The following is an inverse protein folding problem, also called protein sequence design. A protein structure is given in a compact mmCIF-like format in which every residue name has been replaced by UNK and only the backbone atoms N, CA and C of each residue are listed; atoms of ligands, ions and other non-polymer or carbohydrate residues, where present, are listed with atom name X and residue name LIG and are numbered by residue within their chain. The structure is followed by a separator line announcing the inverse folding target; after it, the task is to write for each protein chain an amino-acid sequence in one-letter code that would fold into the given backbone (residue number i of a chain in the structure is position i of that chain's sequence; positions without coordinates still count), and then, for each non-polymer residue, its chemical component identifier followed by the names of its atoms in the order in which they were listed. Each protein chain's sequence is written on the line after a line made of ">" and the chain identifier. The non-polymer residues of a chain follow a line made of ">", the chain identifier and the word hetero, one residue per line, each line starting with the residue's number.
data_IF_568847792942
#
_entry.id   IF_568847792942
#
_cell.length_a   1.000
_cell.length_b   1.000
_cell.length_c   1.000
_cell.angle_alpha   90.00
_cell.angle_beta   90.00
_cell.angle_gamma   90.00
#
_symmetry.space_group_name_H-M   'P 1'
#
loop_
_entity.id
_entity.type
_entity.pdbx_description
1 polymer ?
#
# COMPACT_ATOMS: atom_id res chain seq x y z
N UNK A 1 30.38 8.01 7.59
CA UNK A 1 30.21 6.79 6.61
C UNK A 1 29.53 7.07 5.33
N UNK A 2 28.81 7.72 4.35
CA UNK A 2 28.10 7.11 3.12
C UNK A 2 29.42 7.06 2.35
N UNK A 3 30.76 8.12 2.50
CA UNK A 3 31.65 7.96 1.37
C UNK A 3 32.84 6.27 1.12
N UNK A 4 32.24 5.49 2.66
CA UNK A 4 32.98 4.55 2.66
C UNK A 4 31.92 2.83 1.73
N UNK A 5 30.64 3.64 1.94
CA UNK A 5 30.02 2.27 1.41
C UNK A 5 30.55 2.50 0.04
N UNK A 6 29.97 4.10 -0.63
CA UNK A 6 30.12 4.04 -2.18
C UNK A 6 31.66 3.12 -2.69
N UNK A 7 32.61 3.46 -2.05
CA UNK A 7 34.17 2.49 -2.31
C UNK A 7 34.02 1.19 -2.23
N UNK A 8 33.33 0.46 -0.93
CA UNK A 8 33.25 -0.64 -0.96
C UNK A 8 32.18 -1.10 -2.06
N UNK A 9 31.15 -0.79 -1.98
CA UNK A 9 30.12 -1.03 -3.68
C UNK A 9 31.24 -1.27 -4.47
N UNK A 10 31.37 -0.24 -4.68
CA UNK A 10 32.48 0.01 -6.11
C UNK A 10 32.85 -1.42 -6.23
N UNK A 11 34.14 -1.34 -5.25
CA UNK A 11 34.91 -2.08 -5.10
C UNK A 11 34.42 -3.95 -5.01
N UNK A 12 33.12 -4.20 -4.56
CA UNK A 12 32.42 -5.50 -4.94
C UNK A 12 32.10 -5.42 -6.28
N UNK A 13 31.21 -4.63 -6.43
CA UNK A 13 31.22 -4.57 -7.95
C UNK A 13 31.57 -4.92 -9.54
N UNK A 14 33.07 -4.24 -8.70
CA UNK A 14 34.45 -4.69 -9.72
C UNK A 14 34.79 -5.56 -9.68
N UNK A 15 34.89 -5.85 -8.26
CA UNK A 15 35.54 -7.44 -8.33
C UNK A 15 35.07 -8.67 -8.23
N UNK A 16 33.62 -8.82 -8.48
CA UNK A 16 32.28 -9.83 -8.83
C UNK A 16 32.18 -9.74 -10.30
N UNK A 17 32.29 -8.47 -10.99
CA UNK A 17 32.61 -8.38 -12.55
C UNK A 17 33.55 -9.01 -13.19
N UNK A 18 35.21 -9.01 -12.35
CA UNK A 18 36.15 -9.55 -12.64
C UNK A 18 36.20 -11.21 -12.45
N UNK A 19 35.01 -11.86 -11.69
CA UNK A 19 35.35 -12.67 -11.25
C UNK A 19 34.40 -13.58 -12.11
N UNK A 20 33.61 -12.99 -13.16
CA UNK A 20 32.34 -13.51 -14.28
C UNK A 20 33.44 -13.70 -15.53
N UNK A 21 33.29 -14.84 -15.51
CA UNK A 21 33.66 -15.44 -17.15
C UNK A 21 33.04 -15.41 -18.45
N UNK A 22 32.88 -14.57 -19.18
CA UNK A 22 31.68 -13.88 -19.98
C UNK A 22 32.21 -14.58 -21.42
N UNK A 23 33.43 -14.96 -21.55
CA UNK A 23 33.53 -15.94 -23.08
C UNK A 23 33.48 -17.61 -22.23
N UNK A 24 33.15 -17.95 -21.11
CA UNK A 24 32.49 -19.32 -21.02
C UNK A 24 30.79 -19.54 -20.84
N UNK A 25 30.25 -18.17 -20.63
CA UNK A 25 28.88 -18.21 -20.73
C UNK A 25 28.39 -17.82 -22.24
N UNK A 26 29.61 -17.95 -23.67
CA UNK A 26 29.57 -17.96 -24.98
C UNK A 26 29.87 -18.87 -25.71
N UNK A 27 31.02 -19.91 -24.97
CA UNK A 27 31.60 -20.80 -25.92
C UNK A 27 30.64 -22.14 -26.18
N UNK A 28 29.59 -22.28 -25.65
CA UNK A 28 29.13 -23.39 -25.01
C UNK A 28 27.62 -23.50 -25.00
N UNK A 29 27.21 -21.93 -25.42
CA UNK A 29 25.86 -21.92 -24.84
C UNK A 29 25.05 -22.15 -23.75
N UNK A 30 26.40 -22.12 -23.06
CA UNK A 30 26.35 -22.08 -21.08
C UNK A 30 25.24 -20.92 -20.50
N UNK A 31 24.98 -19.77 -21.49
CA UNK A 31 24.11 -19.11 -21.51
C UNK A 31 22.52 -19.00 -21.04
N UNK A 32 21.99 -20.24 -21.63
CA UNK A 32 20.78 -21.02 -21.74
C UNK A 32 20.59 -21.66 -20.38
N UNK A 33 21.71 -22.29 -19.76
CA UNK A 33 21.52 -22.97 -18.42
C UNK A 33 21.42 -22.02 -17.66
N UNK A 34 22.32 -20.87 -17.63
CA UNK A 34 22.24 -19.67 -16.41
C UNK A 34 21.28 -19.31 -16.29
N UNK A 35 20.65 -19.11 -17.63
CA UNK A 35 19.03 -18.14 -17.46
C UNK A 35 18.06 -19.17 -16.73
N UNK A 36 18.04 -20.75 -17.02
CA UNK A 36 17.13 -21.67 -16.90
C UNK A 36 17.21 -21.64 -15.13
N UNK A 37 18.71 -21.28 -14.25
CA UNK A 37 18.99 -21.53 -13.19
C UNK A 37 18.12 -19.98 -12.91
N UNK A 38 18.49 -19.12 -13.16
CA UNK A 38 17.98 -17.78 -12.52
C UNK A 38 16.53 -17.90 -12.50
N UNK A 39 16.23 -18.16 -13.97
CA UNK A 39 14.51 -18.44 -13.79
C UNK A 39 14.18 -19.41 -12.64
N UNK A 40 14.72 -20.39 -12.59
CA UNK A 40 14.35 -21.33 -11.66
C UNK A 40 14.76 -20.55 -9.87
N UNK A 41 15.81 -19.98 -9.42
CA UNK A 41 16.04 -19.37 -8.31
C UNK A 41 15.03 -18.19 -7.94
N UNK A 42 14.38 -17.57 -8.65
CA UNK A 42 13.89 -16.12 -8.98
C UNK A 42 12.50 -16.99 -8.60
N UNK A 43 11.97 -18.38 -9.33
CA UNK A 43 10.48 -18.79 -9.19
C UNK A 43 10.62 -19.30 -7.81
N UNK A 44 11.58 -20.20 -7.64
CA UNK A 44 11.55 -20.88 -6.62
C UNK A 44 11.45 -20.62 -5.16
N UNK A 45 12.53 -19.37 -4.67
CA UNK A 45 12.82 -18.65 -3.57
C UNK A 45 11.44 -17.33 -3.85
N UNK A 46 10.88 -17.01 -4.64
CA UNK A 46 9.53 -16.14 -4.30
C UNK A 46 8.36 -16.88 -4.55
N UNK A 47 8.29 -17.65 -4.32
CA UNK A 47 7.37 -18.98 -3.92
C UNK A 47 7.43 -19.49 -2.68
N UNK A 48 8.63 -19.72 -2.01
CA UNK A 48 9.16 -19.81 -0.85
C UNK A 48 8.83 -19.29 -0.11
N UNK A 49 8.98 -18.05 -0.40
CA UNK A 49 8.54 -16.67 0.22
C UNK A 49 7.59 -16.46 0.46
N UNK A 50 6.66 -16.42 -0.86
CA UNK A 50 5.02 -16.03 -0.76
C UNK A 50 4.13 -17.34 -0.25
N UNK A 51 4.82 -18.46 0.17
CA UNK A 51 4.01 -19.40 0.94
C UNK A 51 4.13 -19.30 2.42
N UNK A 52 5.06 -18.83 2.66
CA UNK A 52 5.82 -18.48 4.07
C UNK A 52 5.06 -16.82 4.67
N UNK A 53 5.01 -15.63 3.72
CA UNK A 53 4.05 -15.02 4.07
C UNK A 53 2.82 -15.51 3.80
N UNK A 54 2.26 -16.15 3.65
CA UNK A 54 0.81 -16.73 3.50
C UNK A 54 0.53 -17.27 4.33
N UNK A 55 1.81 -18.39 4.65
CA UNK A 55 1.65 -19.16 6.40
C UNK A 55 1.34 -17.87 7.54
N UNK A 56 2.00 -16.84 7.29
CA UNK A 56 1.92 -15.76 8.56
C UNK A 56 0.16 -14.49 8.06
N UNK A 57 -0.28 -15.18 7.70
CA UNK A 57 -2.09 -14.29 7.20
C UNK A 57 -1.13 -12.98 6.47
N UNK A 58 -0.06 -12.86 5.95
CA UNK A 58 -0.40 -11.57 5.31
C UNK A 58 -0.98 -11.49 4.20
N UNK A 59 -1.49 -10.14 3.47
CA UNK A 59 -1.82 -10.30 3.01
C UNK A 59 -1.70 -10.87 0.98
N UNK A 60 -1.97 -11.26 0.49
CA UNK A 60 -1.45 -11.76 -0.86
C UNK A 60 -0.73 -10.98 -1.72
N UNK A 61 -0.93 -9.53 -1.98
CA UNK A 61 -0.08 -8.58 -2.30
C UNK A 61 1.12 -8.44 -1.98
N UNK A 62 0.86 -7.94 -0.55
CA UNK A 62 2.31 -8.33 0.61
C UNK A 62 2.89 -9.43 0.27
N UNK A 63 2.70 -10.87 0.30
CA UNK A 63 3.47 -12.00 0.08
C UNK A 63 3.71 -12.41 -1.26
N UNK A 64 2.95 -11.90 -2.22
CA UNK A 64 3.87 -11.70 -3.61
C UNK A 64 5.27 -10.71 -3.91
N UNK A 65 4.59 -9.43 -2.92
CA UNK A 65 5.38 -8.61 -3.14
C UNK A 65 7.47 -8.88 -2.72
N UNK A 66 7.04 -9.65 -1.35
CA UNK A 66 7.57 -9.44 -0.69
C UNK A 66 8.84 -10.68 -1.48
N UNK A 67 8.23 -11.84 -2.11
CA UNK A 67 8.59 -13.41 -2.83
C UNK A 67 9.68 -12.77 -3.74
N UNK A 68 9.22 -11.28 -4.48
CA UNK A 68 9.73 -10.61 -5.73
C UNK A 68 11.01 -9.92 -5.30
N UNK A 69 10.44 -8.83 -3.88
CA UNK A 69 11.82 -8.70 -3.82
C UNK A 69 12.93 -9.27 -3.08
N UNK A 70 12.78 -10.34 -2.37
CA UNK A 70 13.63 -11.46 -1.61
C UNK A 70 14.28 -12.27 -2.88
N UNK A 71 13.95 -12.35 -4.02
CA UNK A 71 14.14 -12.97 -5.01
C UNK A 71 15.49 -13.34 -5.66
N UNK A 72 16.54 -12.21 -5.48
CA UNK A 72 17.71 -11.66 -5.45
C UNK A 72 18.49 -13.29 -4.76
N UNK A 73 19.85 -13.28 -5.41
CA UNK A 73 21.07 -14.54 -4.70
C UNK A 73 21.55 -13.12 -3.65
N UNK A 74 21.77 -13.48 -2.25
CA UNK A 74 22.54 -13.30 -1.68
C UNK A 74 23.88 -12.97 -2.09
N UNK A 75 24.74 -11.80 -2.00
CA UNK A 75 26.24 -11.10 -1.57
C UNK A 75 26.70 -12.45 -1.05
N UNK A 76 26.56 -12.96 -0.09
CA UNK A 76 27.20 -14.01 0.62
C UNK A 76 27.46 -15.41 0.04
N UNK A 77 26.64 -15.87 -1.07
CA UNK A 77 26.92 -16.80 -1.80
C UNK A 77 27.98 -16.64 -2.62
N UNK A 78 28.47 -15.61 -2.91
CA UNK A 78 29.95 -15.31 -3.82
C UNK A 78 31.10 -16.16 -2.81
N UNK A 79 31.15 -15.71 -1.17
CA UNK A 79 31.89 -15.74 -0.21
C UNK A 79 32.18 -17.63 0.10
N UNK A 80 30.63 -17.54 -0.10
CA UNK A 80 30.91 -19.57 0.03
C UNK A 80 30.92 -20.24 -0.91
N UNK A 81 30.82 -19.54 -2.14
CA UNK A 81 31.22 -20.59 -3.41
C UNK A 81 32.79 -20.23 -3.58
N UNK A 82 33.64 -19.50 -3.23
CA UNK A 82 34.56 -18.66 -3.38
C UNK A 82 35.68 -20.17 -2.72
N UNK A 83 34.99 -20.39 -1.39
CA UNK A 83 36.17 -20.97 -0.96
C UNK A 83 35.48 -22.49 -0.65
N UNK A 84 34.80 -23.05 -1.18
CA UNK A 84 34.26 -24.11 -1.90
C UNK A 84 34.98 -24.71 -3.09
N UNK A 85 35.06 -23.61 -3.52
CA UNK A 85 36.44 -23.74 -4.86
C UNK A 85 37.54 -24.20 -4.62
N UNK A 86 37.75 -22.96 -3.55
CA UNK A 86 39.60 -23.42 -2.89
C UNK A 86 40.11 -24.91 -1.80
N UNK A 87 38.53 -25.45 -1.50
CA UNK A 87 38.75 -26.31 -1.22
C UNK A 87 38.23 -28.06 -2.00
N UNK A 88 38.10 -27.53 -3.00
CA UNK A 88 38.15 -28.63 -4.17
C UNK A 88 36.51 -29.15 -4.34
N UNK A 89 35.81 -28.41 -3.43
CA UNK A 89 34.58 -29.09 -3.36
C UNK A 89 33.25 -28.73 -4.62
N UNK A 90 33.53 -27.70 -5.17
CA UNK A 90 32.93 -26.65 -6.49
C UNK A 90 33.78 -26.79 -7.85
N UNK A 91 33.64 -27.59 -8.68
CA UNK A 91 33.85 -27.85 -9.99
C UNK A 91 33.99 -26.70 -10.72
N UNK A 92 35.20 -25.86 -11.42
CA UNK A 92 35.39 -24.59 -12.09
C UNK A 92 34.01 -23.98 -12.71
N UNK A 93 33.12 -25.34 -13.56
CA UNK A 93 31.99 -25.13 -14.33
C UNK A 93 30.57 -24.46 -13.43
N UNK A 94 30.40 -24.96 -12.26
CA UNK A 94 29.44 -25.33 -11.19
C UNK A 94 29.61 -23.29 -10.61
N UNK A 95 30.54 -22.93 -9.88
CA UNK A 95 31.26 -21.90 -9.75
C UNK A 95 31.10 -20.85 -10.54
N UNK A 96 31.27 -21.14 -12.26
CA UNK A 96 31.08 -20.08 -12.95
C UNK A 96 29.57 -19.99 -13.08
N UNK A 97 28.92 -21.24 -13.29
CA UNK A 97 27.46 -20.55 -13.38
C UNK A 97 26.85 -20.17 -12.01
N UNK A 98 27.17 -20.22 -10.49
CA UNK A 98 26.81 -19.78 -9.63
C UNK A 98 26.87 -17.97 -9.63
N UNK A 99 28.29 -17.85 -9.80
CA UNK A 99 28.84 -16.34 -10.09
C UNK A 99 27.84 -15.65 -11.00
N UNK A 100 27.67 -16.38 -12.32
CA UNK A 100 27.29 -15.91 -13.53
C UNK A 100 25.88 -15.26 -13.07
N UNK A 101 24.53 -16.65 -12.41
CA UNK A 101 23.63 -16.58 -12.34
C UNK A 101 23.22 -15.50 -11.40
N UNK A 102 24.35 -15.35 -10.04
CA UNK A 102 24.11 -14.48 -8.94
C UNK A 102 24.60 -12.96 -9.46
N UNK A 103 25.12 -12.61 -10.65
CA UNK A 103 25.38 -11.45 -11.27
C UNK A 103 24.31 -11.08 -12.03
N UNK A 104 23.43 -11.91 -12.66
CA UNK A 104 22.69 -12.09 -13.81
C UNK A 104 21.19 -11.41 -12.20
N UNK A 105 21.20 -12.24 -12.06
CA UNK A 105 20.45 -12.07 -10.55
C UNK A 105 20.28 -10.52 -9.78
N UNK A 106 21.42 -10.01 -9.74
CA UNK A 106 21.80 -8.82 -8.94
C UNK A 106 21.11 -8.03 -9.86
N UNK A 107 21.82 -7.82 -11.05
CA UNK A 107 20.92 -6.64 -12.44
C UNK A 107 19.84 -6.60 -12.46
N UNK A 108 19.06 -8.19 -12.50
CA UNK A 108 17.38 -7.84 -12.95
C UNK A 108 16.40 -7.81 -11.37
N UNK A 109 17.61 -7.54 -10.74
CA UNK A 109 16.55 -6.98 -8.97
C UNK A 109 16.07 -5.72 -8.87
N UNK A 110 16.93 -4.84 -9.31
CA UNK A 110 16.05 -2.99 -9.28
C UNK A 110 14.71 -3.28 -9.95
N UNK A 111 14.89 -4.20 -11.32
CA UNK A 111 13.53 -4.33 -12.21
C UNK A 111 12.42 -4.71 -11.65
N UNK A 112 12.99 -6.15 -11.13
CA UNK A 112 11.91 -7.10 -9.84
C UNK A 112 11.29 -5.80 -9.00
N UNK A 113 12.08 -5.31 -8.17
CA UNK A 113 11.76 -4.52 -7.28
C UNK A 113 10.69 -3.64 -7.57
N UNK A 114 10.95 -2.51 -9.04
CA UNK A 114 10.26 -1.69 -8.90
C UNK A 114 9.00 -2.15 -9.82
N UNK A 115 8.97 -3.53 -10.58
CA UNK A 115 8.10 -4.49 -11.40
C UNK A 115 7.31 -5.26 -10.30
N UNK A 116 7.49 -5.29 -8.77
CA UNK A 116 6.93 -5.92 -7.63
C UNK A 116 5.47 -5.75 -7.66
N UNK A 117 5.01 -4.48 -7.29
CA UNK A 117 3.48 -4.01 -6.95
C UNK A 117 2.82 -4.10 -8.07
N UNK A 118 2.84 -3.67 -9.99
CA UNK A 118 2.41 -4.10 -11.05
C UNK A 118 1.95 -5.59 -11.11
N UNK A 119 3.39 -6.52 -10.70
CA UNK A 119 3.08 -7.63 -10.91
C UNK A 119 2.60 -8.72 -9.57
N UNK A 120 2.87 -7.93 -8.54
CA UNK A 120 1.68 -8.88 -7.74
C UNK A 120 -0.15 -8.27 -7.58
N UNK A 121 -0.27 -7.19 -8.53
CA UNK A 121 -1.24 -6.92 -8.25
C UNK A 121 -1.90 -7.64 -9.58
N UNK A 122 -1.54 -7.80 -10.85
CA UNK A 122 -1.61 -8.33 -11.82
C UNK A 122 -2.17 -10.28 -11.66
N UNK A 123 -1.02 -10.71 -10.74
CA UNK A 123 -0.80 -11.95 -10.17
C UNK A 123 -2.53 -12.22 -9.31
N UNK A 124 -2.47 -11.38 -8.57
CA UNK A 124 -3.43 -11.84 -7.43
C UNK A 124 -5.19 -11.50 -8.19
N UNK A 125 -5.04 -10.07 -9.71
CA UNK A 125 -6.53 -10.64 -10.36
C UNK A 125 -6.26 -12.00 -10.82
N UNK A 126 -5.00 -12.66 -11.32
CA UNK A 126 -5.47 -13.81 -12.36
C UNK A 126 -5.56 -15.46 -10.97
N UNK A 127 -5.10 -15.21 -9.91
CA UNK A 127 -5.33 -16.69 -9.43
C UNK A 127 -6.61 -16.09 -8.56
N UNK A 128 -7.38 -15.60 -9.04
CA UNK A 128 -8.78 -15.09 -7.92
C UNK A 128 -8.74 -14.03 -6.36
N UNK A 129 -7.52 -13.82 -6.22
CA UNK A 129 -7.00 -12.31 -5.60
C UNK A 129 -8.00 -11.83 -6.39
N UNK A 130 -9.81 -11.37 -6.23
CA UNK A 130 -10.18 -10.67 -6.05
C UNK A 130 -10.19 -9.58 -4.79
N UNK A 131 -9.33 -9.04 -4.72
CA UNK A 131 -9.02 -7.60 -4.43
C UNK A 131 -9.27 -6.38 -4.95
N UNK A 132 -10.52 -6.58 -5.56
CA UNK A 132 -11.76 -6.32 -5.77
C UNK A 132 -12.54 -6.36 -4.22
N UNK A 133 -12.11 -5.25 -3.15
CA UNK A 133 -13.41 -5.09 -3.04
C UNK A 133 -14.66 -6.00 -2.95
N UNK A 134 -15.21 -6.56 -1.76
CA UNK A 134 -16.23 -6.90 -1.73
C UNK A 134 -16.79 -5.42 -1.77
N UNK A 135 -17.34 -5.29 -3.67
CA UNK A 135 -18.50 -5.05 -3.85
C UNK A 135 -19.83 -5.98 -3.53
N UNK A 136 -20.00 -6.36 -2.31
CA UNK A 136 -21.19 -7.00 -2.40
C UNK A 136 -22.06 -6.17 -2.82
N UNK A 137 -23.56 -7.06 -3.93
CA UNK A 137 -24.30 -6.11 -4.11
C UNK A 137 -24.96 -5.45 -3.28
N UNK A 138 -24.91 -5.89 -1.86
CA UNK A 138 -25.95 -5.26 -1.09
C UNK A 138 -25.24 -3.74 -1.26
N UNK A 139 -24.45 -3.30 -1.69
CA UNK A 139 -24.27 -2.02 -1.65
C UNK A 139 -25.13 -1.22 -2.57
N UNK A 140 -25.68 -1.85 -3.73
CA UNK A 140 -26.36 -1.12 -4.73
C UNK A 140 -27.72 -0.87 -4.37
N UNK A 141 -28.31 -1.17 -3.25
CA UNK A 141 -29.67 -1.22 -2.80
C UNK A 141 -29.51 -0.11 -1.31
N UNK A 142 -28.54 0.21 -0.85
CA UNK A 142 -28.39 1.04 0.64
C UNK A 142 -29.20 2.28 -0.01
N UNK A 143 -30.08 3.14 0.53
CA UNK A 143 -30.44 4.46 0.63
C UNK A 143 -30.56 4.91 1.96
N UNK A 144 -30.86 6.22 1.89
CA UNK A 144 -30.71 7.22 3.15
C UNK A 144 -29.87 6.98 4.67
N UNK A 145 -28.32 6.64 4.06
CA UNK A 145 -27.37 6.20 4.60
C UNK A 145 -26.57 7.16 5.21
N UNK A 146 -25.66 7.48 6.28
CA UNK A 146 -24.73 8.41 5.85
C UNK A 146 -23.29 7.59 5.28
N UNK A 147 -22.44 8.17 4.63
CA UNK A 147 -21.46 8.17 3.68
C UNK A 147 -20.28 9.03 4.65
N UNK A 148 -19.25 8.14 5.28
CA UNK A 148 -18.09 8.63 6.19
C UNK A 148 -16.78 8.23 5.45
N UNK A 149 -15.80 9.51 5.64
CA UNK A 149 -14.80 9.14 4.76
C UNK A 149 -13.66 9.69 5.25
N UNK A 150 -12.86 8.29 5.69
CA UNK A 150 -12.07 8.09 7.04
C UNK A 150 -12.47 7.73 7.83
N UNK A 151 -12.03 6.69 8.51
CA UNK A 151 -11.52 5.93 9.78
C UNK A 151 -10.93 6.25 10.83
N UNK A 152 -10.60 7.52 11.16
CA UNK A 152 -9.19 8.15 11.96
C UNK A 152 -10.23 8.42 13.39
N UNK A 153 -9.27 9.33 13.75
CA UNK A 153 -10.07 9.69 15.52
C UNK A 153 -11.31 10.19 15.32
N UNK A 154 -11.21 11.07 13.93
CA UNK A 154 -12.72 12.32 14.43
C UNK A 154 -14.13 10.49 13.26
N UNK A 155 -13.60 10.18 12.40
CA UNK A 155 -14.16 9.52 12.25
C UNK A 155 -15.15 8.37 12.77
N UNK A 156 -14.02 7.75 13.19
CA UNK A 156 -14.65 6.75 14.45
C UNK A 156 -15.62 7.51 15.33
N UNK A 157 -15.60 8.19 16.18
CA UNK A 157 -16.27 9.37 17.04
C UNK A 157 -17.91 9.30 16.55
N UNK A 158 -17.52 10.19 15.08
CA UNK A 158 -19.10 10.04 14.29
C UNK A 158 -19.48 8.98 14.23
N UNK A 159 -18.84 7.71 13.54
CA UNK A 159 -19.76 6.47 13.10
C UNK A 159 -19.98 6.02 14.56
N UNK A 160 -19.42 5.95 15.71
CA UNK A 160 -20.30 5.43 16.97
C UNK A 160 -21.31 5.81 17.03
N UNK A 161 -21.39 7.56 17.09
CA UNK A 161 -22.62 8.19 17.50
C UNK A 161 -23.87 7.94 16.62
N UNK A 162 -23.65 7.68 14.79
CA UNK A 162 -24.46 6.87 14.71
C UNK A 162 -25.07 6.14 14.69
N UNK A 163 -24.25 4.47 14.59
CA UNK A 163 -24.72 3.75 14.88
C UNK A 163 -25.88 3.31 16.29
N UNK A 164 -25.26 4.24 17.02
CA UNK A 164 -25.77 4.14 18.58
C UNK A 164 -27.07 4.63 18.21
N UNK A 165 -27.45 5.86 17.40
CA UNK A 165 -28.40 6.16 17.09
C UNK A 165 -28.85 5.83 16.07
N UNK A 166 -28.80 4.50 16.08
CA UNK A 166 -29.69 3.69 14.76
C UNK A 166 -29.58 3.94 13.52
N UNK A 167 -28.43 4.66 13.32
CA UNK A 167 -28.47 4.89 11.49
C UNK A 167 -27.96 4.17 10.86
N UNK A 168 -27.80 4.02 9.59
CA UNK A 168 -27.16 2.96 8.42
C UNK A 168 -25.81 4.24 8.22
N UNK A 169 -24.49 3.37 8.11
CA UNK A 169 -23.41 3.75 7.94
C UNK A 169 -22.80 3.49 7.36
N UNK A 170 -21.76 3.78 5.92
CA UNK A 170 -21.13 3.41 5.41
C UNK A 170 -19.73 4.24 5.52
N UNK A 171 -18.45 3.21 5.23
CA UNK A 171 -17.03 4.06 6.03
C UNK A 171 -16.46 3.91 4.08
N UNK A 172 -15.88 4.62 3.70
CA UNK A 172 -14.66 4.44 3.14
C UNK A 172 -13.54 4.53 3.36
N UNK A 173 -12.60 4.13 3.83
CA UNK A 173 -10.88 4.34 4.30
C UNK A 173 -9.78 3.46 3.57
N UNK A 174 -8.85 4.24 3.12
CA UNK A 174 -7.90 3.51 2.71
C UNK A 174 -6.64 2.24 3.03
N UNK A 175 -6.54 2.37 4.85
CA UNK A 175 -6.48 1.66 5.68
C UNK A 175 -7.26 0.10 5.84
N UNK A 176 -6.35 -1.19 5.61
CA UNK A 176 -7.61 -1.79 6.10
C UNK A 176 -7.85 -2.57 7.21
N UNK A 177 -6.89 -1.69 8.67
CA UNK A 177 -7.16 -1.78 10.13
C UNK A 177 -8.31 -1.16 10.23
N UNK A 178 -8.48 0.52 9.57
CA UNK A 178 -9.42 1.09 9.73
C UNK A 178 -10.82 0.69 9.42
N UNK A 179 -11.05 -0.36 8.15
CA UNK A 179 -12.16 -0.48 7.27
C UNK A 179 -12.91 -2.17 8.68
N UNK A 180 -11.74 -2.53 9.27
CA UNK A 180 -11.68 -3.75 9.78
C UNK A 180 -12.77 -3.57 11.15
N UNK A 181 -12.02 -2.23 11.67
CA UNK A 181 -12.64 -1.64 12.87
C UNK A 181 -13.99 -1.18 12.55
N UNK A 182 -14.37 -0.51 11.43
CA UNK A 182 -15.45 0.10 10.89
C UNK A 182 -16.86 -1.04 10.82
N UNK A 183 -16.39 -2.20 10.36
CA UNK A 183 -16.80 -3.32 10.56
C UNK A 183 -17.54 -3.83 11.91
N UNK A 184 -16.36 -4.24 12.59
CA UNK A 184 -16.86 -4.60 13.96
C UNK A 184 -17.73 -3.40 15.07
N UNK A 185 -17.12 -2.18 14.55
CA UNK A 185 -18.38 -1.12 15.61
C UNK A 185 -19.54 -1.10 14.69
N UNK A 186 -19.69 -2.21 13.51
CA UNK A 186 -21.06 -2.06 12.91
C UNK A 186 -21.80 -1.23 11.71
N UNK A 187 -20.74 -0.59 11.28
CA UNK A 187 -20.57 -0.12 9.75
C UNK A 187 -20.72 -0.76 8.44
N UNK A 188 -21.01 -0.51 7.54
CA UNK A 188 -20.50 -1.36 6.59
C UNK A 188 -19.43 -0.55 5.68
N UNK A 189 -18.46 -1.17 5.32
CA UNK A 189 -17.22 -0.20 4.86
C UNK A 189 -16.80 -0.72 3.44
N UNK A 190 -15.99 -0.04 2.79
CA UNK A 190 -15.43 0.12 1.69
C UNK A 190 -13.06 0.61 2.28
N UNK A 191 -13.18 -0.57 1.55
CA UNK A 191 -11.36 -0.34 1.44
C UNK A 191 -11.22 -0.01 -0.04
N UNK A 192 -10.96 1.85 -0.10
CA UNK A 192 -10.98 2.31 -1.35
C UNK A 192 -11.04 3.73 -1.40
N UNK A 193 -9.90 4.40 -1.80
CA UNK A 193 -9.47 5.42 -2.22
C UNK A 193 -11.17 6.45 -2.78
N UNK A 194 -11.32 7.13 -1.86
CA UNK A 194 -12.84 8.12 -2.14
C UNK A 194 -12.87 9.17 -2.85
N UNK A 195 -11.36 9.57 -3.77
CA UNK A 195 -10.81 10.75 -5.01
C UNK A 195 -11.02 9.36 -5.62
N UNK A 196 -11.33 8.19 -5.78
CA UNK A 196 -12.09 7.72 -7.66
C UNK A 196 -13.20 7.84 -7.52
N UNK A 197 -13.88 8.18 -8.72
CA UNK A 197 -15.45 8.34 -8.89
C UNK A 197 -16.33 6.98 -8.63
N UNK A 198 -15.59 5.83 -9.29
CA UNK A 198 -16.21 4.42 -8.91
C UNK A 198 -16.61 4.63 -7.86
N UNK A 199 -15.58 4.29 -6.50
CA UNK A 199 -15.94 4.35 -5.42
C UNK A 199 -16.88 5.13 -4.62
N UNK A 200 -17.09 6.11 -4.87
CA UNK A 200 -17.76 7.29 -4.89
C UNK A 200 -19.54 6.76 -5.23
N UNK A 201 -19.11 6.21 -6.30
CA UNK A 201 -20.46 5.72 -7.33
C UNK A 201 -21.31 4.60 -6.28
N UNK A 202 -20.05 3.55 -6.16
CA UNK A 202 -20.45 2.24 -5.16
C UNK A 202 -21.01 2.17 -3.93
N UNK A 203 -20.49 3.67 -3.45
CA UNK A 203 -20.68 4.00 -1.75
C UNK A 203 -22.44 4.30 -1.84
N UNK A 204 -23.02 4.28 -3.04
CA UNK A 204 -24.49 4.89 -3.38
C UNK A 204 -24.50 6.10 -2.75
N UNK A 205 -23.36 7.60 -3.64
CA UNK A 205 -23.63 8.66 -2.64
C UNK A 205 -24.73 9.07 -3.68
N UNK A 206 -25.27 9.18 -4.38
CA UNK A 206 -26.62 9.70 -4.76
C UNK A 206 -27.65 9.38 -4.01
N UNK A 207 -27.72 8.48 -3.24
CA UNK A 207 -28.82 7.76 -2.61
C UNK A 207 -28.63 8.32 -1.40
N UNK A 208 -27.35 8.18 -1.11
CA UNK A 208 -26.85 9.13 0.33
C UNK A 208 -27.66 10.14 1.18
N UNK A 209 -28.29 10.64 2.30
CA UNK A 209 -28.92 11.17 2.97
C UNK A 209 -27.77 12.78 3.33
N UNK A 210 -26.12 12.48 3.84
CA UNK A 210 -25.13 12.66 4.23
C UNK A 210 -23.81 12.14 3.85
N UNK A 211 -22.80 13.37 3.52
CA UNK A 211 -21.73 12.86 3.07
C UNK A 211 -20.81 13.06 4.66
N UNK A 212 -19.56 12.74 5.35
CA UNK A 212 -18.65 13.11 6.12
C UNK A 212 -17.38 13.17 5.90
N UNK A 213 -16.76 14.07 5.40
CA UNK A 213 -15.69 13.79 5.27
C UNK A 213 -14.61 14.16 6.38
N UNK A 214 -14.01 13.20 6.98
CA UNK A 214 -12.91 13.41 8.01
C UNK A 214 -11.36 13.71 7.37
N UNK A 215 -10.79 13.89 6.12
CA UNK A 215 -9.55 13.51 5.88
C UNK A 215 -9.14 14.86 6.20
N UNK A 216 -7.97 14.82 7.02
CA UNK A 216 -7.08 15.70 7.07
C UNK A 216 -6.43 16.66 5.97
N UNK A 217 -6.17 15.75 4.79
CA UNK A 217 -5.87 16.22 3.45
C UNK A 217 -6.72 17.13 3.21
N UNK A 218 -6.88 18.72 3.14
CA UNK A 218 -7.75 19.46 1.90
C UNK A 218 -7.78 19.09 0.83
N UNK A 219 -6.79 18.69 0.29
CA UNK A 219 -6.98 18.67 -1.48
C UNK A 219 -7.53 17.33 -1.55
N UNK A 220 -7.33 16.05 -0.87
CA UNK A 220 -8.40 15.22 -0.87
C UNK A 220 -9.61 15.35 -0.77
N UNK A 221 -9.84 16.21 0.33
CA UNK A 221 -11.24 16.53 0.73
C UNK A 221 -12.18 17.40 -0.14
N UNK A 222 -11.70 18.34 -0.76
CA UNK A 222 -12.02 19.37 -1.77
C UNK A 222 -11.93 18.68 -3.36
N UNK A 223 -11.30 17.36 -3.51
CA UNK A 223 -11.95 16.96 -4.64
C UNK A 223 -13.04 15.98 -4.32
N UNK A 224 -12.98 15.46 -3.01
CA UNK A 224 -14.30 14.48 -2.77
C UNK A 224 -15.26 14.71 -2.67
N UNK A 225 -15.65 16.05 -1.96
CA UNK A 225 -16.89 17.02 -2.39
C UNK A 225 -17.29 17.47 -3.15
N UNK A 226 -16.27 17.86 -3.87
CA UNK A 226 -16.66 18.29 -5.68
C UNK A 226 -17.08 17.45 -6.41
N UNK A 227 -16.50 16.36 -6.03
CA UNK A 227 -17.24 15.05 -6.87
C UNK A 227 -18.79 14.43 -6.33
N UNK A 228 -18.73 14.60 -5.19
CA UNK A 228 -20.04 14.28 -4.16
C UNK A 228 -21.31 15.04 -5.28
N UNK A 229 -20.78 16.32 -4.78
CA UNK A 229 -21.73 17.26 -5.55
C UNK A 229 -22.24 17.18 -6.96
N UNK A 230 -21.15 16.44 -7.75
CA UNK A 230 -21.29 16.44 -9.21
C UNK A 230 -22.79 15.24 -9.28
N UNK A 231 -22.25 14.39 -7.99
CA UNK A 231 -23.09 12.90 -8.46
C UNK A 231 -24.68 12.91 -7.34
N UNK A 232 -24.74 14.21 -6.75
CA UNK A 232 -26.17 14.34 -5.84
C UNK A 232 -25.87 15.76 -5.70
N UNK A 233 -26.30 16.81 -6.61
CA UNK A 233 -26.37 18.43 -6.13
C UNK A 233 -26.83 18.60 -4.81
N UNK A 234 -28.03 17.82 -3.88
CA UNK A 234 -28.14 18.04 -2.89
C UNK A 234 -28.07 17.62 -1.46
N UNK A 235 -27.27 16.74 -1.65
CA UNK A 235 -26.39 15.98 -0.69
C UNK A 235 -26.39 16.94 0.61
N UNK A 236 -26.40 16.65 1.67
CA UNK A 236 -25.65 17.50 2.60
C UNK A 236 -23.83 17.04 2.93
N UNK A 237 -23.27 18.08 2.92
CA UNK A 237 -22.06 17.54 2.91
C UNK A 237 -21.22 18.55 4.42
N UNK A 238 -20.87 18.27 5.32
CA UNK A 238 -19.54 17.96 6.75
C UNK A 238 -18.73 17.75 6.08
N UNK A 239 -17.71 18.72 6.53
CA UNK A 239 -16.18 18.50 5.95
C UNK A 239 -15.30 18.79 7.33
N UNK A 240 -14.06 17.99 7.46
CA UNK A 240 -13.43 18.66 8.50
C UNK A 240 -12.03 19.33 7.79
N UNK A 241 -12.16 20.79 8.29
CA UNK A 241 -10.94 21.30 8.32
C UNK A 241 -9.88 20.90 9.19
N UNK A 242 -8.72 20.47 9.19
CA UNK A 242 -7.47 20.39 9.97
C UNK A 242 -6.84 21.56 10.68
N UNK A 243 -6.55 22.40 9.34
CA UNK A 243 -6.26 23.82 9.71
C UNK A 243 -7.02 24.94 8.88
N UNK A 244 -7.11 26.03 9.93
CA UNK A 244 -8.29 26.81 10.22
C UNK A 244 -8.32 28.02 8.40
N UNK A 245 -6.77 28.30 7.59
CA UNK A 245 -6.58 28.59 6.70
C UNK A 245 -7.55 27.95 5.56
N UNK A 246 -7.18 26.65 5.42
CA UNK A 246 -8.40 25.88 4.57
C UNK A 246 -9.85 25.71 4.43
N UNK A 247 -10.24 26.33 5.68
CA UNK A 247 -12.10 25.50 6.36
C UNK A 247 -12.83 26.70 4.66
N UNK A 248 -12.36 27.88 4.66
CA UNK A 248 -12.99 28.84 3.60
C UNK A 248 -13.31 27.66 1.89
N UNK A 249 -11.72 27.20 1.61
CA UNK A 249 -11.82 26.54 0.54
C UNK A 249 -12.68 25.20 -0.10
N UNK A 250 -12.74 24.79 1.61
CA UNK A 250 -13.28 23.05 1.90
C UNK A 250 -14.89 23.70 1.48
N UNK A 251 -15.52 25.05 2.41
CA UNK A 251 -16.80 26.02 1.83
C UNK A 251 -17.09 25.95 0.31
N UNK A 252 -16.16 26.74 -0.49
CA UNK A 252 -16.39 26.78 -1.92
C UNK A 252 -16.09 26.03 -2.86
N UNK A 253 -15.89 24.33 -2.23
CA UNK A 253 -15.60 23.39 -3.07
C UNK A 253 -17.19 22.76 -2.59
N UNK A 254 -17.72 23.39 -2.18
CA UNK A 254 -19.42 22.64 -1.79
C UNK A 254 -19.31 22.22 -0.47
N UNK A 255 -19.08 21.96 0.94
CA UNK A 255 -19.36 21.91 1.55
C UNK A 255 -20.16 22.54 2.32
N UNK A 256 -21.22 22.04 3.04
CA UNK A 256 -22.42 22.92 3.72
C UNK A 256 -21.42 23.24 5.18
N UNK A 257 -21.15 22.45 5.90
CA UNK A 257 -20.25 22.66 7.32
C UNK A 257 -19.32 22.24 6.96
N UNK A 258 -18.56 23.48 7.34
CA UNK A 258 -17.00 23.20 7.56
C UNK A 258 -16.70 23.14 9.29
N UNK A 259 -16.15 21.86 10.02
CA UNK A 259 -15.78 21.84 11.30
C UNK A 259 -14.62 22.16 11.25
N UNK A 260 -13.84 23.39 11.52
CA UNK A 260 -12.60 23.90 12.27
C UNK A 260 -12.22 23.10 13.49
N UNK A 261 -10.96 21.91 12.94
CA UNK A 261 -10.27 21.81 14.21
C UNK A 261 -9.48 22.20 14.82
N UNK A 262 -8.74 23.11 14.21
CA UNK A 262 -8.06 24.30 15.10
C UNK A 262 -8.80 25.31 16.23
N UNK A 263 -9.86 25.55 15.70
CA UNK A 263 -10.81 26.56 16.38
C UNK A 263 -11.60 26.15 17.67
N UNK A 264 -11.62 24.68 17.12
CA UNK A 264 -12.68 23.87 18.09
C UNK A 264 -11.56 23.38 19.26
N UNK A 265 -10.31 23.06 18.59
CA UNK A 265 -9.17 22.48 20.04
C UNK A 265 -8.89 23.94 20.62
N UNK A 266 -8.24 24.93 20.36
CA UNK A 266 -8.41 26.35 20.83
C UNK A 266 -9.75 26.75 21.65
N UNK A 267 -10.69 26.75 21.05
CA UNK A 267 -11.70 26.57 22.26
C UNK A 267 -11.97 25.89 23.67
N UNK A 268 -11.81 24.61 23.48
CA UNK A 268 -11.33 23.70 24.05
C UNK A 268 -10.39 23.83 25.05
N UNK A 269 -9.55 23.90 24.66
CA UNK A 269 -8.21 24.82 25.87
C UNK A 269 -8.33 26.00 26.57
N UNK A 270 -8.85 27.40 25.99
CA UNK A 270 -9.78 28.32 26.45
C UNK A 270 -10.47 27.81 27.49
N UNK A 271 -11.68 26.97 26.98
CA UNK A 271 -12.27 27.13 28.24
C UNK A 271 -11.76 25.97 29.71
N UNK A 272 -10.61 25.07 29.39
CA UNK A 272 -10.25 24.20 30.43
C UNK A 272 -9.44 24.87 30.99
N UNK A 273 -8.83 25.94 30.37
CA UNK A 273 -7.34 27.06 30.86
C UNK A 273 -8.56 28.44 32.26
N UNK A 274 -9.42 29.14 31.23
CA UNK A 274 -10.61 29.24 32.54
C UNK A 274 -11.08 28.75 33.55
N UNK A 275 -11.28 27.70 33.50
CA UNK A 275 -11.66 26.85 34.90
C UNK A 275 -10.59 26.60 35.46
N UNK A 276 -9.63 26.30 35.13
CA UNK A 276 -8.41 25.91 35.66
C UNK A 276 -7.50 27.48 36.76
N UNK A 277 -7.96 28.46 36.09
CA UNK A 277 -7.53 29.90 36.98
C UNK A 277 -8.98 30.32 37.78
N UNK A 278 -10.25 29.91 37.80
CA UNK A 278 -11.33 29.89 38.47
C UNK A 278 -11.97 31.25 37.51
N UNK A 279 -12.11 30.89 36.23
CA UNK A 279 -13.16 32.23 35.63
C UNK A 279 -14.06 31.38 34.71
#
# INVERSE_FOLDING_TARGET
>A
MAPLRYIFLTLFFACTGMLADLSWLIESYHWLWTIGVVVGIVIGKSTIVWLLAMALKQPRRVSIAAGLCLAQIGEFSFVIGAEAMNSDLLSDNLFQLLISSSLITLLLSPFLITKSRPIAKTVDTFLGGDVSLELSDEFNTIQNHVVIIGYGVSGRKVVAELIESGQQVLVIDMGPVGVNQAKIDGALSILGNAQRREILEHAGIRSAKLLVCTLPDHRAASQIIQQARTFAPSIQIIARARYSIHAKHLEDSGADIVVDEEKCVGDSISKETLQKIGL
#
